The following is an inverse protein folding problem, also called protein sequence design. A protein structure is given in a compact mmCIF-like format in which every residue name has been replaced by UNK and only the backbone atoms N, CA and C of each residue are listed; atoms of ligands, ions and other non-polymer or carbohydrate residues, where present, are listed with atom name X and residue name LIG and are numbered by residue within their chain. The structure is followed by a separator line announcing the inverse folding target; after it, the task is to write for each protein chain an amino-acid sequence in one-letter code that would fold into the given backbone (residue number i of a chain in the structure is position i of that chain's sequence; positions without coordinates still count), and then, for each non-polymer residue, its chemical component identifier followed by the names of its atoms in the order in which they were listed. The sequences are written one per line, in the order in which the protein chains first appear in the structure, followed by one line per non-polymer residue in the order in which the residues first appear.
data_IF_446622517642
#
_entry.id   IF_446622517642
#
_cell.length_a   1.000
_cell.length_b   1.000
_cell.length_c   1.000
_cell.angle_alpha   90.00
_cell.angle_beta   90.00
_cell.angle_gamma   90.00
#
_symmetry.space_group_name_H-M   'P 1'
#
loop_
_entity.id
_entity.type
_entity.pdbx_description
1 polymer ?
#
# COMPACT_ATOMS: atom_id res chain seq x y z
N UNK A 1 -17.77 5.45 12.90
CA UNK A 1 -16.24 5.27 11.88
C UNK A 1 -16.34 4.05 11.15
N UNK A 2 -16.72 3.53 10.09
CA UNK A 2 -16.39 2.48 9.47
C UNK A 2 -15.44 1.99 9.27
N UNK A 3 -15.18 0.69 10.49
CA UNK A 3 -14.47 -0.37 9.87
C UNK A 3 -15.01 -0.98 8.89
N UNK A 4 -14.65 -0.35 7.75
CA UNK A 4 -15.30 -1.25 6.44
C UNK A 4 -15.17 -2.44 6.53
N UNK A 5 -16.21 -3.31 6.79
CA UNK A 5 -16.47 -4.72 7.15
C UNK A 5 -15.20 -5.64 7.48
N UNK A 6 -15.34 -6.81 8.03
CA UNK A 6 -14.49 -7.40 7.72
C UNK A 6 -14.27 -8.49 6.44
N UNK A 7 -14.35 -7.99 5.65
CA UNK A 7 -14.68 -8.61 4.42
C UNK A 7 -13.69 -8.77 2.75
N UNK A 8 -12.25 -7.94 3.15
CA UNK A 8 -11.28 -7.68 2.28
C UNK A 8 -10.26 -7.30 2.78
N UNK A 9 -9.09 -7.91 2.42
CA UNK A 9 -7.76 -7.70 3.27
C UNK A 9 -7.83 -5.99 2.38
N UNK A 10 -7.10 -5.17 3.30
CA UNK A 10 -7.05 -3.11 3.45
C UNK A 10 -6.03 -3.34 2.49
N UNK A 11 -5.94 -2.91 1.30
CA UNK A 11 -5.10 -2.46 0.79
C UNK A 11 -4.16 -1.07 1.06
N UNK A 12 -2.79 -1.33 0.91
CA UNK A 12 -2.10 0.53 1.51
C UNK A 12 -2.29 1.25 0.64
N UNK A 13 -2.38 2.31 0.35
CA UNK A 13 -1.88 3.37 -0.63
C UNK A 13 -0.55 3.33 -1.04
N UNK A 14 -0.91 3.21 -2.23
CA UNK A 14 0.48 3.12 -2.65
C UNK A 14 1.59 4.94 -2.90
N UNK A 15 0.37 5.49 -3.20
CA UNK A 15 0.95 7.21 -2.75
C UNK A 15 1.27 7.62 -2.01
N UNK A 16 0.54 7.16 -0.78
CA UNK A 16 0.90 7.59 0.72
C UNK A 16 2.32 6.58 1.00
N UNK A 17 1.79 5.11 0.84
CA UNK A 17 3.26 4.28 0.96
C UNK A 17 4.59 4.69 0.32
N UNK A 18 4.69 5.54 -0.88
CA UNK A 18 5.92 5.96 -1.47
C UNK A 18 6.34 7.35 -0.72
N UNK A 19 5.73 7.90 0.60
CA UNK A 19 5.91 9.01 1.20
C UNK A 19 6.25 8.33 2.34
N UNK A 20 6.35 7.06 2.70
CA UNK A 20 6.70 6.31 3.82
C UNK A 20 5.13 6.56 4.59
N UNK A 21 3.98 6.80 4.59
CA UNK A 21 2.87 6.85 5.63
C UNK A 21 2.29 5.95 4.76
N UNK A 22 1.75 5.04 5.95
CA UNK A 22 1.41 3.25 6.21
C UNK A 22 0.11 3.88 6.42
N UNK A 23 -0.97 3.97 5.41
CA UNK A 23 -2.50 3.93 5.29
C UNK A 23 -3.66 2.68 4.49
N UNK A 24 -4.57 2.26 5.14
CA UNK A 24 -5.28 1.61 4.75
C UNK A 24 -6.29 2.46 3.76
N UNK A 25 -6.72 1.63 2.19
CA UNK A 25 -7.49 2.38 1.86
C UNK A 25 -8.61 1.67 2.02
N UNK A 26 -9.55 2.31 1.67
CA UNK A 26 -11.35 2.16 2.08
C UNK A 26 -11.80 1.48 -0.07
N UNK A 27 -12.84 0.60 0.43
CA UNK A 27 -13.60 0.20 -0.84
C UNK A 27 -14.71 0.43 -1.54
N UNK A 28 -14.76 1.15 -2.21
CA UNK A 28 -16.03 1.09 -2.47
C UNK A 28 -16.57 0.30 -3.56
N UNK A 29 -18.29 -0.22 -2.96
CA UNK A 29 -18.57 -2.01 -3.62
C UNK A 29 -19.68 -1.12 -5.11
N UNK A 30 -19.93 0.12 -5.08
CA UNK A 30 -20.76 0.49 -6.42
C UNK A 30 -19.94 0.54 -7.82
N UNK A 31 -18.46 0.81 -7.15
CA UNK A 31 -17.76 1.38 -7.91
C UNK A 31 -16.77 0.40 -8.47
N UNK A 32 -16.60 -0.58 -7.72
CA UNK A 32 -15.94 -1.68 -7.45
C UNK A 32 -13.57 -0.91 -7.18
N UNK A 33 -13.97 0.13 -6.55
CA UNK A 33 -12.48 0.79 -6.99
C UNK A 33 -12.15 1.35 -5.18
N UNK A 34 -11.09 0.96 -5.03
CA UNK A 34 -10.11 2.15 -3.86
C UNK A 34 -10.19 3.13 -4.04
N UNK A 35 -10.35 4.13 -2.76
CA UNK A 35 -9.71 5.17 -2.92
C UNK A 35 -9.37 5.48 -1.01
N UNK A 36 -8.38 6.59 -1.17
CA UNK A 36 -7.29 7.12 0.10
C UNK A 36 -7.90 8.11 0.30
N UNK A 37 -8.28 7.97 1.73
CA UNK A 37 -8.93 9.50 2.93
C UNK A 37 -7.85 10.49 2.76
N UNK A 38 -6.56 9.96 2.54
CA UNK A 38 -5.37 11.33 2.94
C UNK A 38 -4.98 11.62 1.91
N UNK A 39 -4.48 10.85 0.61
CA UNK A 39 -4.25 12.23 -0.59
C UNK A 39 -4.66 11.61 -2.06
N UNK A 40 -6.58 11.20 -1.67
CA UNK A 40 -7.49 11.32 -2.90
C UNK A 40 -6.92 10.49 -3.98
N UNK A 41 -5.94 9.29 -3.69
CA UNK A 41 -5.70 8.52 -4.65
C UNK A 41 -6.77 7.26 -5.11
N UNK A 42 -7.80 7.23 -5.99
CA UNK A 42 -8.39 6.05 -6.81
C UNK A 42 -7.56 5.04 -7.53
N UNK A 43 -8.34 3.97 -7.38
CA UNK A 43 -7.87 3.20 -8.53
C UNK A 43 -8.57 1.59 -8.17
N UNK A 44 -8.78 1.08 -9.59
CA UNK A 44 -9.25 -0.37 -9.30
C UNK A 44 -8.07 -1.23 -8.52
N UNK A 45 -8.66 -2.73 -8.60
CA UNK A 45 -7.35 -3.38 -7.24
C UNK A 45 -6.18 -3.91 -8.25
N UNK A 46 -6.45 -4.20 -9.74
CA UNK A 46 -5.16 -4.27 -10.16
C UNK A 46 -4.06 -3.61 -10.12
N UNK A 47 -4.59 -2.04 -10.25
CA UNK A 47 -3.74 -1.01 -10.16
C UNK A 47 -2.79 -0.51 -9.18
N UNK A 48 -4.11 -1.10 -8.08
CA UNK A 48 -3.13 -0.55 -6.73
C UNK A 48 -2.54 -1.86 -6.47
N UNK A 49 -2.47 -2.82 -7.06
CA UNK A 49 -1.69 -3.73 -7.35
C UNK A 49 -0.57 -3.97 -7.88
N UNK A 50 -0.08 -3.19 -8.99
CA UNK A 50 1.28 -2.90 -9.81
C UNK A 50 1.78 -2.33 -9.18
N UNK A 51 1.14 -0.96 -8.93
CA UNK A 51 1.49 0.16 -7.96
C UNK A 51 2.39 -0.65 -6.53
N UNK A 52 1.45 -1.09 -5.52
CA UNK A 52 2.22 -1.89 -4.68
C UNK A 52 3.49 -2.63 -5.03
N UNK A 53 3.97 -3.16 -6.20
CA UNK A 53 4.33 -3.98 -6.53
C UNK A 53 6.03 -3.13 -6.64
N UNK A 54 5.76 -2.01 -7.34
CA UNK A 54 6.79 -0.93 -7.97
C UNK A 54 7.16 -0.51 -6.77
N UNK A 55 6.50 -0.17 -5.58
CA UNK A 55 6.83 0.37 -3.96
C UNK A 55 7.82 -0.40 -3.28
N UNK A 56 7.46 -1.85 -3.95
CA UNK A 56 8.92 -3.28 -3.11
C UNK A 56 10.33 -3.17 -3.69
N UNK A 57 10.45 -2.59 -4.80
CA UNK A 57 11.54 -2.43 -6.24
C UNK A 57 12.13 -1.22 -5.33
N UNK A 58 11.81 0.02 -4.56
CA UNK A 58 11.73 0.63 -3.87
C UNK A 58 12.50 0.51 -2.80
N UNK A 59 12.12 -0.48 -2.36
CA UNK A 59 12.41 -0.55 -0.56
C UNK A 59 13.13 -2.03 -0.85
N UNK A 60 14.10 -2.23 -1.55
CA UNK A 60 14.89 -3.55 -2.22
C UNK A 60 15.14 -4.16 -0.62
N UNK A 61 15.88 -4.08 0.02
CA UNK A 61 16.65 -4.15 1.49
C UNK A 61 15.42 -4.23 2.63
N UNK A 62 14.23 -3.67 2.74
CA UNK A 62 13.76 -3.43 3.60
C UNK A 62 13.15 -4.89 4.91
N UNK A 63 13.57 -5.55 4.59
CA UNK A 63 13.37 -6.66 5.41
C UNK A 63 14.84 -7.11 5.55
N UNK A 64 15.79 -6.87 5.33
CA UNK A 64 17.39 -7.76 5.11
C UNK A 64 17.58 -6.72 6.23
N UNK A 65 18.10 -7.44 7.72
CA UNK A 65 19.02 -6.28 8.38
C UNK A 65 20.59 -6.87 8.21
N UNK A 66 21.27 -5.62 8.15
CA UNK A 66 22.68 -5.63 7.45
C UNK A 66 22.96 -6.04 9.11
N UNK A 67 24.31 -6.44 8.74
CA UNK A 67 25.40 -6.71 10.40
C UNK A 67 26.34 -6.37 9.80
N UNK A 68 27.28 -6.13 10.99
CA UNK A 68 28.56 -5.26 10.68
C UNK A 68 29.63 -6.63 9.59
N UNK A 69 29.35 -7.75 9.34
CA UNK A 69 29.87 -8.98 8.60
C UNK A 69 29.62 -9.15 7.23
N UNK A 70 28.59 -7.88 7.09
CA UNK A 70 28.21 -8.00 5.73
C UNK A 70 28.59 -7.15 4.71
N UNK A 71 29.54 -6.34 5.28
CA UNK A 71 30.47 -5.56 4.53
C UNK A 71 31.88 -5.26 4.64
N UNK A 72 32.62 -6.74 5.32
CA UNK A 72 34.07 -7.02 5.32
C UNK A 72 34.33 -7.75 3.89
#
# INVERSE_FOLDING_TARGET
MAQSGKGKLNYRCPSCFMRDLDIDMFYDEAKKEYYCIRCQYTGKEEDVLKNNEMIRFRYKAMNQRFQKFDFD
#
